data_IF_122832342429
#
_entry.id   IF_122832342429
#
_cell.length_a   1.000
_cell.length_b   1.000
_cell.length_c   1.000
_cell.angle_alpha   90.00
_cell.angle_beta   90.00
_cell.angle_gamma   90.00
#
_symmetry.space_group_name_H-M   'P 1'
#
loop_
_entity.id
_entity.type
_entity.pdbx_description
1 polymer ?
#
# COMPACT_ATOMS: atom_id res chain seq x y z
N UNK A 1 15.41 -38.08 53.70
CA UNK A 1 15.10 -37.99 52.14
C UNK A 1 14.58 -36.02 51.87
N UNK A 2 15.12 -36.23 50.75
CA UNK A 2 15.05 -34.59 50.09
C UNK A 2 14.28 -35.09 48.69
N UNK A 3 12.77 -33.75 49.52
CA UNK A 3 11.53 -34.20 47.99
C UNK A 3 12.06 -33.36 47.31
N UNK A 4 12.81 -33.31 45.95
CA UNK A 4 12.99 -31.85 45.14
C UNK A 4 12.05 -32.08 44.39
N UNK A 5 11.35 -30.94 44.74
CA UNK A 5 10.29 -30.42 44.23
C UNK A 5 10.70 -29.82 42.61
N UNK A 6 10.69 -30.77 41.47
CA UNK A 6 10.63 -30.15 40.35
C UNK A 6 9.58 -29.61 39.57
N UNK A 7 9.37 -28.39 40.48
CA UNK A 7 7.68 -27.29 39.63
C UNK A 7 8.95 -26.91 38.63
N UNK A 8 7.71 -27.93 38.07
CA UNK A 8 7.60 -27.82 36.30
C UNK A 8 7.54 -26.03 35.91
N UNK A 9 8.71 -25.40 35.57
CA UNK A 9 8.53 -24.64 34.99
C UNK A 9 7.71 -24.36 33.53
N UNK A 10 6.53 -24.98 33.31
CA UNK A 10 5.80 -24.52 32.06
C UNK A 10 6.30 -23.13 31.42
N UNK A 11 7.14 -23.07 30.82
CA UNK A 11 7.15 -21.95 30.05
C UNK A 11 6.07 -21.91 29.11
N UNK A 12 5.31 -20.94 29.17
CA UNK A 12 4.20 -20.42 28.39
C UNK A 12 5.10 -19.53 27.69
N UNK A 13 5.45 -20.07 26.57
CA UNK A 13 6.26 -19.50 25.15
C UNK A 13 4.89 -18.94 24.56
N UNK A 14 3.88 -18.09 25.32
CA UNK A 14 3.29 -17.30 24.56
C UNK A 14 4.03 -17.20 23.17
N UNK A 15 3.62 -17.71 22.15
CA UNK A 15 4.09 -17.69 20.89
C UNK A 15 3.01 -16.39 20.28
N UNK A 16 3.71 -15.73 20.45
CA UNK A 16 3.13 -14.06 19.68
C UNK A 16 2.96 -14.10 18.55
N UNK A 17 2.08 -14.70 18.00
CA UNK A 17 1.50 -14.38 17.05
C UNK A 17 1.24 -13.54 15.91
N UNK A 18 2.73 -13.58 14.87
CA UNK A 18 3.58 -11.91 14.91
C UNK A 18 2.32 -11.59 12.71
N UNK A 19 1.25 -11.25 12.93
CA UNK A 19 0.64 -10.62 12.10
C UNK A 19 1.51 -9.71 11.31
N UNK A 20 1.58 -10.80 9.87
CA UNK A 20 2.67 -9.50 8.48
C UNK A 20 1.75 -8.96 8.18
N UNK A 21 1.55 -7.34 8.51
CA UNK A 21 0.91 -5.99 7.84
C UNK A 21 1.21 -5.66 6.84
N UNK A 22 0.89 -5.32 6.07
CA UNK A 22 1.94 -4.89 4.55
C UNK A 22 1.48 -3.26 4.24
N UNK A 23 1.86 -2.52 4.07
CA UNK A 23 1.36 -1.30 3.75
C UNK A 23 1.15 -1.02 1.64
N UNK A 24 0.10 -0.56 1.47
CA UNK A 24 0.00 -0.79 -0.21
C UNK A 24 -0.43 0.64 -0.68
N UNK A 25 0.33 1.39 -1.43
CA UNK A 25 -0.08 2.86 -1.72
C UNK A 25 -1.33 1.97 -3.20
N UNK A 26 -2.50 2.72 -2.90
CA UNK A 26 -3.82 2.58 -3.36
C UNK A 26 -4.45 3.76 -4.59
N UNK A 27 -4.06 4.85 -4.05
CA UNK A 27 -4.28 6.66 -4.89
C UNK A 27 -3.67 7.26 -4.31
N UNK A 28 -2.75 7.84 -5.10
CA UNK A 28 -2.34 9.53 -5.14
C UNK A 28 -2.35 10.24 -6.22
N UNK A 29 -3.42 11.06 -5.88
CA UNK A 29 -4.39 11.92 -7.35
C UNK A 29 -4.65 13.17 -7.00
N UNK A 30 -4.36 14.21 -7.74
CA UNK A 30 -4.96 15.17 -7.19
C UNK A 30 -6.47 15.66 -8.32
N UNK A 31 -7.28 16.08 -7.34
CA UNK A 31 -9.00 16.71 -8.04
C UNK A 31 -8.89 17.91 -8.12
N UNK A 32 -9.57 18.22 -9.19
CA UNK A 32 -9.88 20.12 -9.27
C UNK A 32 -11.35 19.92 -8.30
N UNK A 33 -11.77 21.04 -7.73
CA UNK A 33 -12.83 21.98 -7.60
C UNK A 33 -13.52 23.08 -7.42
N UNK A 34 -14.61 23.07 -8.31
CA UNK A 34 -14.52 25.03 -8.69
C UNK A 34 -15.57 25.27 -8.07
N UNK A 35 -15.33 26.75 -7.75
CA UNK A 35 -15.72 27.89 -6.86
C UNK A 35 -18.02 27.39 -7.30
N UNK A 36 -18.27 27.80 -5.69
CA UNK A 36 -19.84 27.91 -5.91
C UNK A 36 -20.04 29.24 -6.93
N UNK A 37 -19.58 30.19 -6.98
CA UNK A 37 -19.98 30.62 -7.97
C UNK A 37 -19.54 30.63 -9.87
N UNK A 38 -19.09 29.45 -9.82
CA UNK A 38 -18.55 28.90 -11.29
C UNK A 38 -19.44 28.78 -12.18
N UNK A 39 -20.06 29.56 -13.25
CA UNK A 39 -21.20 28.88 -13.76
C UNK A 39 -21.44 27.67 -14.46
N UNK A 40 -19.83 27.46 -14.83
CA UNK A 40 -19.84 25.54 -15.71
C UNK A 40 -18.87 25.06 -15.12
N UNK A 41 -18.93 24.54 -13.38
CA UNK A 41 -17.74 24.29 -12.59
C UNK A 41 -18.37 23.06 -11.50
N UNK A 42 -17.80 21.88 -12.11
CA UNK A 42 -18.43 20.72 -10.87
C UNK A 42 -17.74 21.69 -9.00
N UNK A 43 -18.27 21.87 -8.40
CA UNK A 43 -18.21 22.44 -6.84
C UNK A 43 -17.62 20.92 -6.11
N UNK A 44 -18.43 19.85 -6.65
CA UNK A 44 -18.43 18.56 -6.07
C UNK A 44 -17.12 17.80 -6.70
N UNK A 45 -16.71 16.88 -6.36
CA UNK A 45 -15.70 15.99 -6.86
C UNK A 45 -15.80 14.48 -6.10
N UNK A 46 -15.27 13.52 -6.78
CA UNK A 46 -15.56 12.31 -6.19
C UNK A 46 -13.99 11.48 -6.55
N UNK A 47 -13.49 11.21 -5.68
CA UNK A 47 -12.58 9.86 -6.49
C UNK A 47 -12.98 8.47 -5.92
N UNK A 48 -12.70 7.69 -6.69
CA UNK A 48 -12.85 5.69 -6.07
C UNK A 48 -12.10 5.55 -6.17
N UNK A 49 -11.72 4.73 -4.98
CA UNK A 49 -10.35 3.89 -4.06
C UNK A 49 -10.93 2.79 -4.39
N UNK A 50 -10.02 1.85 -4.77
CA UNK A 50 -10.33 -0.06 -4.59
C UNK A 50 -9.39 0.05 -3.62
N UNK A 51 -9.78 -0.59 -2.11
CA UNK A 51 -9.02 -1.36 -1.50
C UNK A 51 -8.54 -2.54 -1.67
N UNK A 52 -6.92 -3.11 -1.55
CA UNK A 52 -7.05 -4.55 -1.77
C UNK A 52 -7.43 -5.56 -0.67
N UNK A 53 -7.76 -6.97 -1.29
CA UNK A 53 -8.51 -7.79 -0.46
C UNK A 53 -7.15 -8.06 0.58
N UNK A 54 -8.52 -8.43 1.71
CA UNK A 54 -7.90 -8.24 3.38
C UNK A 54 -7.06 -7.06 3.93
N UNK A 55 -7.64 -5.78 3.20
CA UNK A 55 -7.17 -4.92 3.84
C UNK A 55 -8.25 -5.11 5.49
N UNK A 56 -7.53 -4.27 6.31
CA UNK A 56 -7.87 -3.95 8.01
C UNK A 56 -8.25 -2.65 8.12
N UNK A 57 -7.83 -1.69 7.37
CA UNK A 57 -8.12 -0.33 6.97
C UNK A 57 -7.39 0.65 6.57
N UNK A 58 -7.27 1.63 5.85
CA UNK A 58 -6.77 2.86 5.23
C UNK A 58 -6.31 3.76 6.15
N UNK A 59 -4.86 4.49 6.05
CA UNK A 59 -4.91 6.12 5.76
C UNK A 59 -4.69 6.69 4.94
N UNK A 60 -5.28 7.86 4.85
CA UNK A 60 -5.61 8.98 4.01
C UNK A 60 -4.82 9.90 4.23
N UNK A 61 -3.93 10.84 3.27
CA UNK A 61 -3.97 12.16 3.28
C UNK A 61 -4.86 13.02 2.70
N UNK A 62 -5.28 14.19 3.12
CA UNK A 62 -6.02 15.29 1.91
C UNK A 62 -5.25 16.31 2.27
N UNK A 63 -4.59 16.85 0.83
CA UNK A 63 -3.92 18.31 1.01
C UNK A 63 -5.01 19.05 0.14
N UNK A 64 -5.29 20.60 0.81
CA UNK A 64 -5.94 21.24 -0.17
C UNK A 64 -5.33 22.42 -0.68
N UNK A 65 -5.24 23.23 -1.85
CA UNK A 65 -4.05 23.80 -2.44
C UNK A 65 -5.28 24.97 -3.02
N UNK A 66 -4.63 26.41 -3.01
CA UNK A 66 -5.06 27.05 -4.24
C UNK A 66 -5.35 26.66 -5.49
N UNK A 67 -6.02 26.46 -6.54
CA UNK A 67 -5.97 26.35 -7.89
C UNK A 67 -4.31 26.64 -8.55
N UNK A 68 -3.83 25.20 -8.97
CA UNK A 68 -2.77 25.81 -9.74
C UNK A 68 -1.43 25.72 -8.85
N UNK A 69 -1.37 25.30 -7.61
CA UNK A 69 -0.39 25.89 -6.85
C UNK A 69 -0.03 24.58 -5.69
N UNK A 70 -0.19 23.29 -6.54
CA UNK A 70 0.13 22.22 -5.71
C UNK A 70 1.42 21.82 -5.32
N UNK A 71 2.14 21.72 -4.21
CA UNK A 71 3.47 21.37 -3.84
C UNK A 71 2.88 20.39 -2.63
N UNK A 72 2.90 18.96 -3.72
CA UNK A 72 3.37 17.95 -2.32
C UNK A 72 5.24 17.65 -2.28
N UNK A 73 4.80 17.29 -1.09
CA UNK A 73 6.35 16.88 -0.08
C UNK A 73 6.54 15.33 -0.60
N UNK A 74 6.98 15.19 1.05
CA UNK A 74 7.16 13.67 0.84
C UNK A 74 5.87 12.54 0.68
N UNK A 75 5.65 11.65 -0.12
CA UNK A 75 4.49 10.67 -0.41
C UNK A 75 3.80 10.18 1.01
N UNK A 76 2.83 9.92 1.15
CA UNK A 76 2.44 9.29 2.00
C UNK A 76 2.98 8.01 2.71
N UNK A 77 3.18 6.91 1.68
CA UNK A 77 3.62 5.55 1.97
C UNK A 77 4.72 5.87 2.05
N UNK A 78 6.02 6.40 1.90
CA UNK A 78 7.26 6.62 2.08
C UNK A 78 7.66 7.21 3.46
N UNK A 79 6.33 8.33 3.79
CA UNK A 79 6.95 8.72 5.27
C UNK A 79 6.00 7.63 5.91
N UNK A 80 4.91 6.90 6.03
CA UNK A 80 4.30 5.88 6.61
C UNK A 80 5.06 4.59 7.16
N UNK A 81 6.57 4.23 5.52
CA UNK A 81 7.32 3.47 5.98
C UNK A 81 8.45 3.58 7.03
N UNK A 82 8.70 4.95 7.08
CA UNK A 82 9.74 5.33 7.84
C UNK A 82 9.01 5.80 9.29
N UNK A 83 7.78 4.80 9.71
CA UNK A 83 7.55 4.67 11.48
C UNK A 83 7.53 3.23 11.26
N UNK A 84 7.71 2.93 12.19
CA UNK A 84 7.82 1.48 12.67
C UNK A 84 6.19 0.91 12.73
N UNK A 85 5.89 -0.36 12.65
CA UNK A 85 4.46 -0.48 11.75
C UNK A 85 3.95 -0.74 13.32
N UNK A 86 4.84 -1.12 14.47
CA UNK A 86 4.08 -1.25 16.06
C UNK A 86 3.33 0.46 16.42
N UNK A 87 3.76 1.01 15.55
CA UNK A 87 3.01 2.57 15.32
C UNK A 87 2.00 2.76 14.67
N UNK A 88 1.60 2.06 13.70
CA UNK A 88 0.74 2.38 12.79
C UNK A 88 -0.27 1.83 13.04
N UNK A 89 -0.80 1.77 14.52
CA UNK A 89 -2.15 1.31 15.06
C UNK A 89 -3.26 1.95 14.58
N UNK A 90 -4.66 0.95 14.39
CA UNK A 90 -5.58 1.46 14.25
C UNK A 90 -5.58 2.49 15.75
N UNK A 91 -6.22 4.26 14.79
CA UNK A 91 -6.15 4.87 16.27
C UNK A 91 -5.02 5.94 16.47
N UNK A 92 -3.99 5.51 15.72
CA UNK A 92 -2.61 6.15 15.50
C UNK A 92 -2.79 7.46 15.30
N UNK A 93 -2.45 8.89 16.40
CA UNK A 93 -2.64 9.28 15.46
C UNK A 93 -1.58 10.53 14.43
N UNK A 94 -1.84 10.26 13.46
CA UNK A 94 -1.10 10.64 12.30
C UNK A 94 -1.15 12.18 11.66
N UNK A 95 -2.36 13.04 12.27
CA UNK A 95 -1.82 14.27 12.04
C UNK A 95 -0.40 15.10 12.04
N UNK A 96 0.48 14.52 12.23
CA UNK A 96 1.59 14.86 12.08
C UNK A 96 2.26 15.07 10.85
N UNK A 97 1.45 13.72 9.69
CA UNK A 97 1.39 13.81 8.19
C UNK A 97 0.75 14.87 7.58
N UNK A 98 -0.33 15.57 7.99
CA UNK A 98 -0.88 16.45 7.49
C UNK A 98 0.01 17.70 6.98
N UNK A 99 0.16 17.96 5.48
CA UNK A 99 0.97 18.91 5.01
C UNK A 99 0.52 20.42 6.26
N UNK A 100 1.48 21.58 7.10
CA UNK A 100 1.28 22.28 7.65
C UNK A 100 1.42 23.76 6.64
N UNK A 101 0.99 23.10 5.19
CA UNK A 101 0.30 24.12 4.44
C UNK A 101 -0.89 24.76 4.63
N UNK A 102 -1.14 26.13 5.41
CA UNK A 102 -2.17 26.47 5.71
C UNK A 102 -2.32 27.82 4.76
N UNK A 103 -3.18 27.45 3.27
CA UNK A 103 -3.10 28.60 2.40
C UNK A 103 -4.66 29.26 2.86
N UNK A 104 -5.21 28.82 3.68
CA UNK A 104 -6.69 29.33 4.42
C UNK A 104 -8.00 28.64 3.76
N UNK A 105 -7.43 27.83 2.74
CA UNK A 105 -8.54 27.36 1.98
C UNK A 105 -8.99 26.03 2.49
N UNK A 106 -10.42 25.71 3.25
CA UNK A 106 -11.16 24.60 3.55
C UNK A 106 -12.29 23.58 2.64
N UNK A 107 -12.21 22.81 2.43
CA UNK A 107 -13.23 21.00 1.92
C UNK A 107 -14.04 20.89 2.81
N UNK A 108 -15.00 20.76 2.32
CA UNK A 108 -15.61 19.05 3.12
C UNK A 108 -15.52 18.05 2.23
N UNK A 109 -15.08 17.03 3.42
CA UNK A 109 -15.00 15.25 2.28
C UNK A 109 -15.99 14.72 3.54
N UNK A 110 -16.21 13.74 2.37
CA UNK A 110 -17.22 12.55 2.84
C UNK A 110 -16.66 11.27 2.09
N UNK A 111 -16.65 10.35 3.24
CA UNK A 111 -16.28 8.58 2.70
C UNK A 111 -17.74 8.30 2.47
N UNK A 112 -17.94 7.64 1.40
CA UNK A 112 -19.07 6.99 0.77
C UNK A 112 -18.55 5.33 0.79
N UNK A 113 -19.62 4.30 0.92
CA UNK A 113 -19.35 2.79 0.81
C UNK A 113 -20.12 2.47 0.19
N UNK A 114 -21.14 2.96 -0.39
CA UNK A 114 -22.11 2.64 -1.73
C UNK A 114 -21.82 3.59 -2.72
N UNK A 115 -22.30 2.81 -4.04
CA UNK A 115 -22.43 3.56 -5.10
C UNK A 115 -23.58 4.60 -5.16
N UNK A 116 -24.88 4.27 -4.61
CA UNK A 116 -25.88 5.48 -4.99
C UNK A 116 -25.77 6.11 -3.99
N UNK A 117 -25.06 6.60 -2.91
CA UNK A 117 -24.81 7.72 -2.13
C UNK A 117 -23.59 8.19 -2.81
N UNK A 118 -22.09 8.30 -3.32
CA UNK A 118 -21.61 8.51 -3.93
C UNK A 118 -22.23 9.30 -5.44
N UNK A 119 -23.00 8.79 -5.77
CA UNK A 119 -23.23 9.48 -6.88
C UNK A 119 -24.62 10.78 -6.59
N UNK A 120 -25.27 10.61 -5.79
CA UNK A 120 -26.36 11.34 -4.96
C UNK A 120 -25.86 12.88 -4.77
N UNK A 121 -24.75 12.53 -3.61
CA UNK A 121 -23.68 13.43 -3.69
C UNK A 121 -23.43 14.09 -5.28
N UNK A 122 -22.75 13.45 -5.56
CA UNK A 122 -21.46 13.97 -6.85
C UNK A 122 -22.92 14.90 -7.91
N UNK A 123 -24.18 13.91 -7.92
CA UNK A 123 -25.29 14.89 -8.62
C UNK A 123 -25.66 16.36 -7.92
N UNK A 124 -25.56 16.46 -7.11
CA UNK A 124 -26.35 17.25 -5.61
C UNK A 124 -27.64 17.04 -5.77
N UNK A 125 -27.94 16.04 -5.73
CA UNK A 125 -29.05 15.52 -4.72
C UNK A 125 -29.22 15.57 -3.35
N UNK A 126 -29.25 17.19 -2.94
CA UNK A 126 -29.05 17.85 -1.66
C UNK A 126 -29.80 17.26 -0.50
N UNK A 127 -29.11 16.40 0.35
CA UNK A 127 -29.99 15.71 1.59
C UNK A 127 -30.44 14.39 1.20
N UNK A 128 -30.15 13.69 0.09
CA UNK A 128 -30.63 12.27 0.50
C UNK A 128 -29.15 11.19 -0.14
N UNK A 129 -28.30 11.52 0.84
CA UNK A 129 -27.10 10.66 1.18
C UNK A 129 -26.75 10.30 2.28
N UNK A 130 -26.10 8.90 2.53
CA UNK A 130 -25.60 8.77 3.23
C UNK A 130 -24.02 8.63 3.45
N UNK A 131 -23.36 9.24 3.86
CA UNK A 131 -22.08 9.53 4.23
C UNK A 131 -21.61 8.33 5.35
N UNK A 132 -20.58 7.41 5.15
CA UNK A 132 -20.22 6.77 6.31
C UNK A 132 -19.22 7.91 7.31
N UNK A 133 -18.87 8.63 6.67
CA UNK A 133 -18.29 9.54 8.16
C UNK A 133 -18.14 10.91 7.21
N UNK A 134 -18.27 12.14 7.57
CA UNK A 134 -18.32 13.46 7.08
C UNK A 134 -17.54 14.43 7.81
N UNK A 135 -17.06 15.36 7.31
CA UNK A 135 -15.75 16.13 7.53
C UNK A 135 -15.81 17.53 7.25
N UNK A 136 -16.46 18.72 7.71
CA UNK A 136 -17.04 19.94 6.95
C UNK A 136 -15.11 20.87 7.79
N UNK A 137 -14.97 21.63 6.85
CA UNK A 137 -14.29 23.23 6.60
C UNK A 137 -13.05 22.43 7.12
N UNK A 138 -12.19 21.39 6.23
CA UNK A 138 -10.82 20.97 6.62
C UNK A 138 -10.25 21.52 5.19
N UNK A 139 -9.15 21.74 6.26
CA UNK A 139 -7.44 22.68 5.46
C UNK A 139 -7.18 20.95 4.55
N UNK A 140 -6.22 20.47 5.57
CA UNK A 140 -4.91 19.24 5.23
C UNK A 140 -5.53 18.79 6.58
N UNK A 141 -5.51 17.19 6.13
CA UNK A 141 -5.53 16.25 7.20
C UNK A 141 -4.92 14.66 6.93
N UNK A 142 -4.26 14.03 7.98
CA UNK A 142 -3.72 12.90 7.68
C UNK A 142 -4.39 12.15 8.61
N UNK A 143 -5.36 11.15 7.90
CA UNK A 143 -5.98 10.37 9.21
C UNK A 143 -6.21 9.04 8.82
N UNK A 144 -6.19 7.73 9.56
CA UNK A 144 -6.79 6.57 9.98
C UNK A 144 -8.02 6.32 9.81
N UNK A 145 -8.54 4.90 9.09
CA UNK A 145 -10.02 4.50 9.39
C UNK A 145 -9.89 2.87 9.52
N UNK A 146 -10.26 2.37 10.36
CA UNK A 146 -10.67 0.93 10.51
C UNK A 146 -12.24 0.86 10.48
N UNK A 147 -13.31 2.56 10.25
CA UNK A 147 -14.69 2.32 9.90
C UNK A 147 -14.92 2.35 8.24
N UNK A 148 -15.75 2.12 7.73
CA UNK A 148 -15.89 2.62 6.07
C UNK A 148 -14.98 1.52 5.14
N UNK A 149 -14.71 0.63 6.07
CA UNK A 149 -14.08 -0.48 5.01
C UNK A 149 -14.85 -1.28 4.12
N UNK A 150 -14.91 -1.65 2.73
CA UNK A 150 -15.19 -2.28 1.81
C UNK A 150 -14.12 -2.62 0.71
N UNK A 151 -14.49 -3.11 -0.09
CA UNK A 151 -13.25 -3.57 -1.52
C UNK A 151 -13.62 -2.04 -2.22
N UNK A 152 -14.35 -0.89 -2.35
CA UNK A 152 -14.36 -0.21 -2.70
C UNK A 152 -14.51 0.86 -1.96
N UNK A 153 -13.99 2.00 -1.86
CA UNK A 153 -14.90 3.75 -1.02
C UNK A 153 -14.46 4.36 -1.32
N UNK A 154 -15.19 5.66 -2.00
CA UNK A 154 -15.22 6.50 -2.25
C UNK A 154 -14.93 7.90 -1.33
N UNK A 155 -14.17 8.75 -1.99
CA UNK A 155 -14.05 9.85 -0.93
C UNK A 155 -14.63 10.80 -1.87
N UNK A 156 -16.02 11.52 -1.44
CA UNK A 156 -16.23 12.94 -2.26
C UNK A 156 -15.89 14.33 -0.92
N UNK A 157 -15.82 14.92 -2.27
CA UNK A 157 -15.19 16.73 -1.83
C UNK A 157 -16.18 17.86 -2.00
N UNK A 158 -16.34 18.70 -1.73
CA UNK A 158 -17.23 19.84 -1.87
C UNK A 158 -16.36 21.51 -1.34
N UNK A 159 -16.38 21.91 -2.70
CA UNK A 159 -15.49 23.22 -2.35
C UNK A 159 -16.76 23.99 -1.60
N UNK A 160 -16.75 24.56 -0.69
CA UNK A 160 -17.82 25.86 -0.18
C UNK A 160 -17.14 27.45 -0.80
N UNK A 161 -15.71 27.18 -0.65
CA UNK A 161 -15.89 28.71 -1.49
C UNK A 161 -16.45 29.13 -2.58
N UNK A 162 -16.43 30.54 -2.21
CA UNK A 162 -17.35 31.50 -3.15
C UNK A 162 -16.96 31.89 -4.30
N UNK A 163 -15.15 32.05 -3.82
CA UNK A 163 -14.31 33.44 -4.97
C UNK A 163 -13.34 32.04 -5.72
N UNK A 164 -13.11 31.09 -5.45
CA UNK A 164 -11.66 30.72 -5.49
C UNK A 164 -12.19 28.62 -5.92
N UNK A 165 -11.54 28.26 -7.03
CA UNK A 165 -11.43 26.94 -7.23
C UNK A 165 -9.99 26.30 -6.32
N UNK A 166 -10.32 25.39 -6.11
CA UNK A 166 -9.43 24.36 -5.28
C UNK A 166 -8.73 23.26 -6.20
N UNK A 167 -7.56 22.43 -6.01
CA UNK A 167 -6.74 21.78 -6.01
C UNK A 167 -6.53 20.63 -4.85
N UNK A 168 -7.08 19.64 -4.76
CA UNK A 168 -7.33 18.61 -3.46
C UNK A 168 -6.62 17.25 -4.02
N UNK A 169 -5.07 16.72 -3.46
CA UNK A 169 -4.31 16.01 -3.03
C UNK A 169 -4.86 14.92 -2.40
N UNK A 170 -5.41 13.65 -3.01
CA UNK A 170 -5.81 12.59 -2.13
C UNK A 170 -4.57 11.55 -2.42
N UNK A 171 -4.07 11.02 -0.76
CA UNK A 171 -3.09 9.82 -1.36
C UNK A 171 -3.97 8.85 -0.20
N UNK A 172 -3.89 7.98 -0.47
CA UNK A 172 -4.61 6.61 0.23
C UNK A 172 -3.72 5.16 0.31
N UNK A 173 -3.62 4.97 1.53
CA UNK A 173 -2.64 3.40 1.75
C UNK A 173 -3.33 2.44 2.65
N UNK A 174 -3.39 1.63 2.17
CA UNK A 174 -4.51 0.49 2.62
C UNK A 174 -2.98 0.02 3.84
N UNK A 175 -3.60 -0.57 4.89
CA UNK A 175 -2.97 -1.63 5.32
C UNK A 175 -3.54 -3.19 5.77
N UNK A 176 -2.80 -3.84 4.51
CA UNK A 176 -3.23 -5.20 4.77
C UNK A 176 -2.73 -6.41 5.15
N UNK A 177 -3.55 -7.09 6.12
CA UNK A 177 -3.08 -8.45 6.74
C UNK A 177 -2.88 -9.46 5.71
N UNK A 178 -1.56 -9.64 5.66
CA UNK A 178 -1.33 -10.61 4.58
C UNK A 178 -2.15 -12.61 5.30
N UNK A 179 -2.32 -12.54 6.52
CA UNK A 179 -2.34 -13.50 6.73
C UNK A 179 -3.77 -13.71 6.55
N UNK A 180 -5.22 -12.83 5.70
CA UNK A 180 -6.21 -13.71 5.77
C UNK A 180 -6.41 -13.15 4.20
N UNK A 181 -5.35 -12.86 3.22
CA UNK A 181 -5.46 -13.22 1.66
C UNK A 181 -4.80 -14.46 1.58
N UNK A 182 -5.68 -14.85 0.61
CA UNK A 182 -5.03 -16.24 0.15
C UNK A 182 -4.50 -15.35 -1.81
N UNK A 183 -4.30 -14.21 -0.96
CA UNK A 183 -3.85 -13.97 -2.64
C UNK A 183 -2.65 -13.97 -3.02
N UNK A 184 -1.90 -15.00 -3.77
CA UNK A 184 -0.31 -15.03 -4.06
C UNK A 184 -0.08 -14.21 -5.02
N UNK A 185 1.22 -13.33 -5.13
CA UNK A 185 2.11 -12.79 -5.89
C UNK A 185 2.63 -13.91 -7.25
N UNK A 186 2.30 -13.87 -8.26
CA UNK A 186 3.23 -14.70 -8.75
C UNK A 186 4.80 -14.34 -9.54
N UNK A 187 6.01 -14.84 -9.19
CA UNK A 187 7.39 -14.69 -10.35
C UNK A 187 7.83 -15.41 -11.33
N UNK A 188 7.70 -15.11 -12.13
CA UNK A 188 8.09 -15.06 -13.45
C UNK A 188 9.60 -15.57 -13.93
N UNK A 189 10.16 -16.51 -13.57
CA UNK A 189 11.91 -16.60 -13.65
C UNK A 189 12.26 -17.78 -14.68
N UNK A 190 12.32 -17.18 -15.60
CA UNK A 190 13.51 -17.83 -17.21
C UNK A 190 14.37 -18.11 -17.15
N UNK A 191 15.58 -19.98 -17.23
CA UNK A 191 16.20 -19.91 -17.18
C UNK A 191 17.16 -19.53 -18.39
N UNK A 192 17.94 -18.91 -19.28
CA UNK A 192 18.75 -18.77 -19.88
C UNK A 192 19.55 -19.29 -20.45
N UNK A 193 20.59 -19.53 -19.16
CA UNK A 193 21.92 -20.22 -18.76
C UNK A 193 22.68 -21.59 -19.63
N UNK A 194 21.42 -22.09 -20.75
CA UNK A 194 22.09 -22.97 -21.32
C UNK A 194 22.59 -24.42 -20.60
N UNK A 195 22.16 -24.43 -19.04
CA UNK A 195 22.06 -25.71 -17.97
C UNK A 195 21.33 -25.18 -17.20
N UNK A 196 21.06 -26.20 -16.55
CA UNK A 196 20.26 -26.50 -15.36
C UNK A 196 21.03 -25.56 -14.24
N UNK A 197 20.30 -24.55 -13.48
CA UNK A 197 20.51 -23.91 -12.44
C UNK A 197 20.00 -24.32 -11.11
N UNK A 198 20.12 -24.58 -10.07
CA UNK A 198 20.07 -24.43 -8.79
C UNK A 198 19.68 -23.03 -8.01
N UNK A 199 18.97 -22.54 -7.77
CA UNK A 199 18.82 -21.36 -7.05
C UNK A 199 18.17 -21.38 -5.67
N UNK A 200 17.86 -20.18 -4.81
CA UNK A 200 16.87 -20.21 -3.60
C UNK A 200 16.11 -18.70 -3.40
N UNK A 201 14.81 -18.97 -2.94
CA UNK A 201 13.76 -17.74 -3.22
C UNK A 201 13.57 -18.12 -1.56
N UNK A 202 12.83 -16.84 -1.41
CA UNK A 202 12.56 -16.56 0.14
C UNK A 202 11.36 -15.31 -0.10
N UNK A 203 10.77 -15.21 0.79
CA UNK A 203 9.50 -14.34 0.82
C UNK A 203 10.41 -13.21 1.83
N UNK A 204 10.67 -13.87 3.27
CA UNK A 204 11.33 -13.23 3.93
C UNK A 204 13.10 -12.99 4.29
N UNK A 205 13.67 -13.25 3.45
CA UNK A 205 15.00 -13.36 3.62
C UNK A 205 15.51 -14.03 4.43
N UNK A 206 15.03 -14.55 5.16
CA UNK A 206 15.54 -15.83 6.52
C UNK A 206 15.25 -17.35 6.35
N UNK A 207 13.89 -17.66 5.24
CA UNK A 207 13.28 -19.27 5.25
C UNK A 207 13.20 -19.00 3.61
N UNK A 208 14.82 -19.65 3.27
CA UNK A 208 14.75 -20.24 2.34
C UNK A 208 14.43 -21.32 1.06
N UNK A 209 13.43 -21.43 0.42
CA UNK A 209 13.51 -22.64 -0.64
C UNK A 209 14.38 -22.81 -1.34
N UNK A 210 15.08 -23.93 -1.80
CA UNK A 210 15.97 -24.38 -2.72
C UNK A 210 14.85 -24.97 -4.07
N UNK A 211 15.13 -24.43 -4.97
CA UNK A 211 14.83 -24.75 -6.69
C UNK A 211 15.71 -25.21 -7.38
N UNK A 212 15.22 -25.64 -8.36
CA UNK A 212 16.28 -26.18 -9.85
C UNK A 212 15.04 -26.00 -10.96
N UNK A 213 15.69 -24.97 -11.70
CA UNK A 213 15.20 -24.55 -13.01
C UNK A 213 16.03 -25.22 -13.80
N UNK A 214 15.14 -26.01 -15.24
CA UNK A 214 16.20 -26.62 -16.16
C UNK A 214 15.92 -25.63 -17.34
N UNK A 215 17.36 -25.90 -18.23
CA UNK A 215 17.61 -24.74 -18.93
C UNK A 215 16.38 -24.69 -20.38
N UNK A 216 16.45 -23.56 -20.64
CA UNK A 216 15.48 -22.79 -21.59
C UNK A 216 13.88 -22.83 -20.74
N UNK A 217 13.44 -23.24 -19.26
CA UNK A 217 12.09 -23.15 -19.00
C UNK A 217 11.76 -22.27 -18.29
N UNK A 218 10.56 -21.59 -18.15
CA UNK A 218 10.55 -20.46 -17.19
C UNK A 218 9.84 -21.05 -16.16
N UNK A 219 9.80 -20.86 -15.37
CA UNK A 219 9.16 -20.98 -13.57
C UNK A 219 8.06 -20.67 -13.13
N UNK A 220 7.02 -20.35 -12.44
CA UNK A 220 6.18 -19.00 -11.38
C UNK A 220 6.71 -20.11 -10.02
N UNK A 221 6.95 -19.09 -9.32
CA UNK A 221 6.91 -18.74 -8.13
C UNK A 221 5.70 -18.04 -7.26
N UNK A 222 5.67 -18.31 -6.31
CA UNK A 222 3.98 -18.02 -5.43
C UNK A 222 4.09 -17.44 -4.11
N UNK A 223 4.14 -16.20 -3.77
CA UNK A 223 4.33 -15.72 -2.27
C UNK A 223 2.86 -14.89 -2.22
N UNK A 224 2.90 -14.54 -0.44
CA UNK A 224 2.03 -14.09 -0.44
C UNK A 224 2.25 -12.01 -0.35
N UNK A 225 3.80 -11.96 -0.37
CA UNK A 225 4.27 -10.40 -0.46
C UNK A 225 5.13 -10.27 -2.01
N UNK A 226 4.33 -9.16 -2.57
CA UNK A 226 4.56 -8.09 -3.47
C UNK A 226 5.90 -8.41 -4.25
N UNK A 227 7.17 -8.57 -3.02
CA UNK A 227 8.41 -8.89 -3.06
C UNK A 227 8.48 -9.86 -2.96
N UNK A 228 10.15 -10.70 -3.23
CA UNK A 228 10.99 -12.03 -3.21
C UNK A 228 12.36 -11.64 -2.81
N UNK A 229 13.16 -12.35 -2.21
CA UNK A 229 14.44 -12.39 -2.27
C UNK A 229 14.97 -13.88 -3.49
N UNK A 230 15.49 -13.63 -4.07
CA UNK A 230 16.46 -14.45 -4.46
C UNK A 230 17.90 -14.69 -4.71
N UNK A 231 18.02 -15.80 -4.58
CA UNK A 231 19.58 -16.02 -4.08
C UNK A 231 20.73 -16.96 -5.05
N UNK A 232 21.39 -16.66 -6.11
CA UNK A 232 22.11 -17.42 -6.96
C UNK A 232 23.42 -17.72 -6.64
N UNK A 233 23.69 -19.10 -6.33
CA UNK A 233 25.11 -19.69 -6.07
C UNK A 233 25.91 -19.41 -7.37
N UNK A 234 26.96 -19.17 -7.47
CA UNK A 234 27.99 -19.51 -8.43
C UNK A 234 29.18 -20.51 -8.00
N UNK A 235 29.22 -21.37 -8.41
CA UNK A 235 30.75 -22.54 -7.90
C UNK A 235 32.05 -21.25 -8.30
N UNK A 236 32.72 -21.25 -6.89
CA UNK A 236 34.30 -20.84 -7.28
C UNK A 236 33.89 -19.02 -7.28
N UNK A 237 32.43 -18.55 -7.20
CA UNK A 237 32.35 -17.16 -7.17
C UNK A 237 31.43 -16.29 -6.05
N UNK A 238 30.75 -17.67 -5.14
CA UNK A 238 30.14 -17.17 -4.05
C UNK A 238 28.88 -16.88 -4.71
N UNK A 239 28.05 -16.15 -3.69
CA UNK A 239 26.08 -15.81 -3.83
C UNK A 239 26.13 -14.54 -3.75
N UNK A 240 25.06 -14.29 -4.91
CA UNK A 240 24.39 -13.17 -5.37
C UNK A 240 23.15 -13.20 -4.60
N UNK A 241 22.80 -12.30 -4.07
CA UNK A 241 21.14 -12.00 -3.63
C UNK A 241 20.77 -10.41 -4.67
N UNK A 242 18.74 -10.85 -4.99
CA UNK A 242 18.38 -10.18 -5.47
C UNK A 242 17.17 -9.88 -4.81
N UNK A 243 16.60 -8.21 -5.13
CA UNK A 243 15.12 -8.46 -4.69
C UNK A 243 13.95 -8.67 -6.15
N UNK A 244 13.18 -9.43 -6.03
CA UNK A 244 12.70 -9.13 -6.96
C UNK A 244 11.13 -9.33 -6.47
N UNK A 245 10.05 -8.32 -7.62
CA UNK A 245 8.91 -7.63 -7.93
C UNK A 245 8.19 -8.72 -8.99
N UNK A 246 6.86 -8.82 -8.08
CA UNK A 246 6.05 -9.99 -8.84
C UNK A 246 5.90 -8.98 -10.79
N UNK A 247 5.60 -7.98 -10.64
CA UNK A 247 5.27 -7.10 -12.09
C UNK A 247 6.22 -6.96 -12.82
N UNK A 248 7.54 -8.12 -12.70
CA UNK A 248 8.60 -7.35 -13.08
C UNK A 248 8.83 -9.61 -14.11
N UNK A 249 9.95 -9.94 -15.01
CA UNK A 249 10.07 -10.38 -15.44
C UNK A 249 11.50 -11.00 -15.24
N UNK A 250 12.15 -11.86 -14.83
CA UNK A 250 13.64 -12.09 -14.75
C UNK A 250 14.18 -13.28 -15.77
N UNK A 251 15.46 -12.98 -15.94
CA UNK A 251 16.15 -14.31 -16.81
C UNK A 251 17.32 -14.42 -16.03
N UNK A 252 17.81 -15.60 -15.84
CA UNK A 252 18.69 -16.11 -15.10
C UNK A 252 19.76 -16.59 -16.74
N UNK A 253 20.78 -15.95 -16.60
CA UNK A 253 22.11 -15.99 -17.85
C UNK A 253 23.56 -16.29 -17.26
N UNK A 254 24.33 -16.78 -18.08
CA UNK A 254 25.38 -17.04 -17.37
C UNK A 254 26.08 -16.07 -18.63
N UNK A 255 27.02 -15.47 -17.83
CA UNK A 255 28.17 -14.53 -17.98
C UNK A 255 29.32 -15.07 -18.27
N UNK A 256 29.50 -15.48 -19.68
CA UNK A 256 30.45 -16.10 -19.91
C UNK A 256 32.08 -15.69 -20.02
N UNK A 257 32.14 -13.92 -19.87
CA UNK A 257 33.61 -13.68 -19.21
C UNK A 257 33.86 -14.02 -17.81
N UNK A 258 32.60 -14.25 -16.83
CA UNK A 258 33.27 -14.46 -15.86
C UNK A 258 32.63 -15.67 -15.18
N UNK A 259 32.16 -16.26 -16.15
CA UNK A 259 31.70 -17.61 -15.33
C UNK A 259 30.73 -17.45 -14.86
N UNK A 260 30.20 -16.71 -13.81
CA UNK A 260 28.63 -16.47 -12.91
C UNK A 260 27.48 -16.10 -13.88
N UNK A 261 26.35 -16.82 -13.16
CA UNK A 261 25.23 -16.96 -13.26
C UNK A 261 24.82 -15.35 -12.65
N UNK A 262 24.15 -14.55 -13.38
CA UNK A 262 23.35 -13.65 -13.06
C UNK A 262 21.61 -13.88 -13.18
N UNK A 263 21.15 -12.38 -12.57
CA UNK A 263 19.67 -12.47 -12.61
C UNK A 263 19.81 -10.89 -13.31
N UNK A 264 18.73 -10.88 -14.68
CA UNK A 264 18.73 -10.02 -15.33
C UNK A 264 17.20 -9.58 -15.48
N UNK A 265 16.70 -8.14 -15.51
CA UNK A 265 15.04 -8.04 -15.49
C UNK A 265 15.13 -7.95 -17.03
N UNK A 266 13.66 -8.16 -17.87
CA UNK A 266 13.79 -8.04 -19.22
C UNK A 266 12.34 -8.18 -19.36
#
# INVERSE_FOLDING_TARGET
MRRILLVFFYILSIQTVSFSQELVEVLSETFTANSITSMSGSTRNVAEVQLPRGSIGYTYRISVFKRGRVSIGNGLLSLLQSVPMSQLTIGANLAQYALSQNDGTQIDYFIFTTPDDKNAFYRKVDGNWSSCRSFLNRVNTCSHSDKCINETIWFGFRNNNMSQGLDIHLEVVAIVNQDNTDETYSFKITNGALQDVNFQLSADNQNWQECSLRSNYEGTWRFKQSYAYFKLTTQGKGTVNYRINNNERYKITLNRNTLSFDLNKY
#
